data_IF_100444919472
#
_entry.id   IF_100444919472
#
_cell.length_a   1.000
_cell.length_b   1.000
_cell.length_c   1.000
_cell.angle_alpha   90.00
_cell.angle_beta   90.00
_cell.angle_gamma   90.00
#
_symmetry.space_group_name_H-M   'P 1'
#
loop_
_entity.id
_entity.type
_entity.pdbx_description
1 polymer ?
#
# COMPACT_ATOMS: atom_id res chain seq x y z
N UNK A 1 -9.63 23.52 -8.00
CA UNK A 1 -8.70 23.17 -8.74
C UNK A 1 -7.22 23.27 -7.92
N UNK A 2 -6.61 24.25 -7.71
CA UNK A 2 -5.52 24.52 -6.86
C UNK A 2 -5.75 23.89 -5.30
N UNK A 3 -6.84 24.20 -5.04
CA UNK A 3 -7.09 23.34 -3.83
C UNK A 3 -7.40 22.36 -3.63
N UNK A 4 -7.67 21.49 -4.31
CA UNK A 4 -7.96 20.34 -4.95
C UNK A 4 -7.11 19.41 -4.95
N UNK A 5 -5.32 20.10 -5.48
CA UNK A 5 -4.56 19.23 -5.81
C UNK A 5 -3.83 18.88 -4.26
N UNK A 6 -3.98 19.33 -3.41
CA UNK A 6 -3.74 19.34 -1.88
C UNK A 6 -4.37 18.39 -1.56
N UNK A 7 -5.67 18.40 -1.71
CA UNK A 7 -6.42 17.15 -1.03
C UNK A 7 -5.49 15.50 -2.15
N UNK A 8 -5.86 15.96 -3.41
CA UNK A 8 -5.08 14.81 -4.46
C UNK A 8 -4.03 14.12 -4.10
N UNK A 9 -2.78 15.32 -3.69
CA UNK A 9 -1.99 15.04 -2.90
C UNK A 9 -1.96 14.02 -2.17
N UNK A 10 -2.50 14.32 -0.84
CA UNK A 10 -2.64 14.06 0.71
C UNK A 10 -3.50 12.45 0.27
N UNK A 11 -4.21 12.19 -0.49
CA UNK A 11 -4.65 10.87 -0.82
C UNK A 11 -3.60 9.80 -1.32
N UNK A 12 -2.99 10.58 -2.74
CA UNK A 12 -1.53 10.46 -3.17
C UNK A 12 -0.61 9.30 -1.94
N UNK A 13 -0.32 10.27 -1.24
CA UNK A 13 0.74 9.83 -0.17
C UNK A 13 0.30 9.00 0.86
N UNK A 14 -1.10 8.68 1.33
CA UNK A 14 -1.81 7.67 2.52
C UNK A 14 -1.68 6.77 1.04
N UNK A 15 -2.42 6.32 -0.13
CA UNK A 15 -1.80 5.00 -0.80
C UNK A 15 -0.63 5.01 -0.96
N UNK A 16 0.30 5.17 -1.14
CA UNK A 16 2.12 5.37 -0.69
C UNK A 16 2.05 4.87 0.34
N UNK A 17 1.70 5.30 1.40
CA UNK A 17 2.08 5.01 2.98
C UNK A 17 1.50 3.52 3.14
N UNK A 18 -0.06 3.34 2.73
CA UNK A 18 -0.89 1.82 2.53
C UNK A 18 0.21 0.74 1.75
N UNK A 19 0.69 1.12 0.79
CA UNK A 19 1.56 0.56 -0.21
C UNK A 19 2.47 -0.51 0.62
N UNK A 20 3.34 0.70 1.32
CA UNK A 20 4.34 -0.10 2.47
C UNK A 20 4.27 -0.75 2.91
N UNK A 21 3.18 -0.84 3.93
CA UNK A 21 2.97 -1.96 4.92
C UNK A 21 2.81 -3.59 4.53
N UNK A 22 2.20 -3.82 3.27
CA UNK A 22 2.22 -5.18 2.52
C UNK A 22 3.56 -5.75 1.53
N UNK A 23 4.07 -4.55 1.58
CA UNK A 23 5.47 -4.93 0.36
C UNK A 23 6.54 -6.13 0.49
N UNK A 24 6.84 -5.89 1.64
CA UNK A 24 7.51 -7.14 2.08
C UNK A 24 7.15 -8.46 1.38
N UNK A 25 6.02 -8.96 2.06
CA UNK A 25 4.88 -10.11 2.30
C UNK A 25 4.58 -10.01 0.51
N UNK A 26 4.18 -9.13 -0.05
CA UNK A 26 3.70 -9.05 -1.63
C UNK A 26 5.50 -9.18 -2.40
N UNK A 27 6.63 -8.71 -1.75
CA UNK A 27 7.52 -9.22 -3.04
C UNK A 27 7.81 -10.44 -2.49
N UNK A 28 7.96 -11.16 -1.52
CA UNK A 28 8.12 -12.79 -1.37
C UNK A 28 7.13 -13.41 -2.37
N UNK A 29 5.56 -13.42 -2.60
CA UNK A 29 5.03 -13.65 -3.37
C UNK A 29 4.94 -13.80 -4.44
N UNK A 30 5.10 -12.43 -5.01
CA UNK A 30 5.52 -12.10 -6.17
C UNK A 30 6.83 -12.12 -6.27
N UNK A 31 8.11 -12.60 -6.18
CA UNK A 31 9.63 -12.85 -6.83
C UNK A 31 9.64 -12.55 -7.71
N UNK A 32 8.98 -13.69 -8.84
CA UNK A 32 9.13 -13.61 -9.68
C UNK A 32 8.90 -12.52 -11.29
N UNK A 33 8.07 -11.70 -10.17
CA UNK A 33 7.43 -10.83 -10.88
C UNK A 33 8.40 -9.49 -11.86
N UNK A 34 8.44 -8.85 -12.59
CA UNK A 34 9.06 -7.84 -12.73
C UNK A 34 9.29 -6.59 -11.72
N UNK A 35 8.01 -6.07 -11.60
CA UNK A 35 7.97 -5.44 -10.19
C UNK A 35 8.08 -5.58 -8.75
N UNK A 36 8.21 -7.12 -8.57
CA UNK A 36 7.89 -7.83 -7.23
C UNK A 36 6.38 -7.49 -6.55
N UNK A 37 5.50 -7.53 -7.57
CA UNK A 37 3.87 -6.79 -6.94
C UNK A 37 4.07 -5.64 -6.01
N UNK A 38 4.73 -4.44 -6.14
CA UNK A 38 4.61 -3.36 -6.09
C UNK A 38 3.25 -2.64 -5.94
N UNK A 39 2.63 -2.85 -7.07
CA UNK A 39 1.26 -2.09 -7.38
C UNK A 39 -0.17 -3.11 -6.54
N UNK A 40 0.31 -4.02 -6.42
CA UNK A 40 -0.46 -5.35 -6.12
C UNK A 40 -0.19 -5.17 -3.92
N UNK A 41 1.21 -4.83 -3.76
CA UNK A 41 1.17 -4.43 -2.08
C UNK A 41 -0.18 -3.37 -1.79
N UNK A 42 -0.72 -2.19 -2.49
CA UNK A 42 -1.68 -1.49 -2.13
C UNK A 42 -3.06 -2.09 -1.93
N UNK A 43 -3.37 -2.66 -3.55
CA UNK A 43 -4.45 -3.82 -3.04
C UNK A 43 -4.22 -4.86 -1.74
N UNK A 44 -3.59 -5.47 -1.55
CA UNK A 44 -3.50 -6.22 -0.41
C UNK A 44 -3.44 -5.58 0.54
N UNK A 45 -3.21 -4.53 1.32
CA UNK A 45 -2.87 -3.61 2.38
C UNK A 45 -4.49 -3.55 2.61
N UNK A 46 -5.59 -2.46 1.05
CA UNK A 46 -6.54 -2.42 1.37
C UNK A 46 -7.55 -3.49 1.70
N UNK A 47 -7.47 -4.96 0.91
CA UNK A 47 -8.32 -5.93 1.05
C UNK A 47 -7.94 -6.54 2.52
N UNK A 48 -7.29 -6.50 2.93
CA UNK A 48 -6.20 -7.10 4.57
C UNK A 48 -6.86 -6.48 5.71
N UNK A 49 -6.96 -4.92 5.20
CA UNK A 49 -7.72 -3.82 6.55
C UNK A 49 -9.30 -3.76 6.50
N UNK A 50 -9.64 -4.22 5.05
CA UNK A 50 -11.43 -3.94 4.75
C UNK A 50 -11.99 -5.04 5.26
N UNK A 51 -11.28 -6.40 4.92
CA UNK A 51 -12.05 -7.61 5.56
C UNK A 51 -11.94 -7.83 6.87
N UNK A 52 -10.35 -7.76 7.94
CA UNK A 52 -9.97 -8.40 8.96
C UNK A 52 -11.17 -7.25 10.03
N UNK A 53 -11.21 -5.83 9.68
CA UNK A 53 -12.22 -4.86 10.39
C UNK A 53 -13.64 -5.39 10.33
N UNK A 54 -13.77 -5.59 9.00
CA UNK A 54 -15.74 -6.50 8.68
C UNK A 54 -15.71 -7.35 9.73
N UNK A 55 -14.36 -8.89 9.45
CA UNK A 55 -15.02 -9.87 10.49
C UNK A 55 -14.62 -9.36 11.65
N UNK A 56 -13.83 -8.67 12.37
CA UNK A 56 -13.55 -8.13 13.89
C UNK A 56 -14.90 -7.54 14.37
N UNK A 57 -15.52 -6.82 13.52
CA UNK A 57 -17.17 -6.16 13.85
C UNK A 57 -18.38 -6.99 13.66
N UNK A 58 -18.36 -8.06 12.96
CA UNK A 58 -19.35 -9.07 12.78
C UNK A 58 -19.13 -9.76 13.68
N UNK A 59 -18.08 -10.24 14.45
CA UNK A 59 -18.00 -11.41 15.44
C UNK A 59 -18.06 -10.61 16.54
N UNK A 60 -18.46 -8.81 16.64
CA UNK A 60 -18.28 -8.32 17.87
C UNK A 60 -17.38 -8.38 19.08
N UNK A 61 -16.49 -8.49 18.24
CA UNK A 61 -15.04 -8.48 19.03
C UNK A 61 -14.44 -7.28 19.77
N UNK A 62 -14.36 -5.95 18.20
CA UNK A 62 -14.40 -4.71 17.99
C UNK A 62 -14.90 -3.98 17.27
N UNK A 63 -15.38 -2.52 16.96
CA UNK A 63 -16.54 -2.00 16.60
C UNK A 63 -16.02 -1.66 15.57
N UNK A 64 -16.59 -1.40 14.45
CA UNK A 64 -15.71 -0.52 13.37
C UNK A 64 -15.56 0.93 13.19
N UNK A 65 -14.63 1.05 14.21
CA UNK A 65 -14.07 2.47 14.49
C UNK A 65 -12.25 2.54 13.71
N UNK A 66 -12.46 3.66 13.35
CA UNK A 66 -11.30 4.52 13.14
C UNK A 66 -9.80 3.64 13.86
N UNK A 67 -10.04 4.01 14.56
CA UNK A 67 -8.90 3.16 15.69
C UNK A 67 -8.48 1.78 15.33
N UNK A 68 -9.61 0.60 15.39
CA UNK A 68 -9.99 -0.55 14.55
C UNK A 68 -9.02 -0.74 13.52
N UNK A 69 -9.20 0.29 12.30
CA UNK A 69 -8.36 0.22 11.47
C UNK A 69 -7.21 0.22 11.67
N UNK A 70 -6.75 0.97 12.53
CA UNK A 70 -5.58 1.74 12.40
C UNK A 70 -4.58 0.46 13.03
N UNK A 71 -5.51 0.07 14.52
CA UNK A 71 -4.96 -1.53 15.01
C UNK A 71 -4.32 -2.64 14.11
N UNK A 72 -5.78 -2.80 13.33
CA UNK A 72 -5.41 -4.09 12.16
C UNK A 72 -3.72 -3.74 10.95
N UNK A 73 -4.25 -2.04 10.77
CA UNK A 73 -3.02 -2.11 10.08
C UNK A 73 -1.65 -2.24 10.49
N UNK A 74 -1.16 -2.00 11.74
CA UNK A 74 -0.48 -1.80 12.83
C UNK A 74 -0.09 -3.12 13.06
N UNK A 75 -0.73 -4.19 13.19
CA UNK A 75 -0.57 -5.55 13.53
C UNK A 75 -0.13 -5.87 12.29
N UNK A 76 -0.54 -5.74 10.95
CA UNK A 76 -0.16 -6.40 9.82
C UNK A 76 1.50 -5.69 9.62
N UNK A 77 1.61 -4.41 9.39
CA UNK A 77 3.04 -4.07 9.41
C UNK A 77 4.01 -4.56 10.52
N UNK A 78 3.35 -5.38 11.78
CA UNK A 78 4.43 -5.58 12.83
C UNK A 78 4.92 -7.21 11.62
N UNK A 79 4.25 -7.91 11.48
CA UNK A 79 4.44 -9.39 10.93
C UNK A 79 5.18 -9.53 9.98
N UNK A 80 4.81 -8.22 9.17
CA UNK A 80 5.55 -7.87 7.73
C UNK A 80 6.77 -7.84 8.11
N UNK A 81 7.02 -6.76 8.97
CA UNK A 81 8.52 -6.45 9.55
C UNK A 81 9.31 -7.88 9.87
N UNK A 82 8.95 -8.36 10.95
CA UNK A 82 9.42 -9.74 11.05
C UNK A 82 10.08 -10.31 10.28
N UNK A 83 9.09 -10.49 9.23
CA UNK A 83 9.06 -11.12 7.49
C UNK A 83 10.44 -10.70 7.33
N UNK A 84 10.54 -9.64 7.03
CA UNK A 84 12.02 -9.17 6.51
C UNK A 84 12.79 -9.03 7.23
N UNK A 85 13.00 -9.89 8.77
CA UNK A 85 14.59 -9.67 9.21
C UNK A 85 15.03 -10.89 9.37
N UNK A 86 14.75 -12.01 8.21
CA UNK A 86 15.54 -12.90 7.43
C UNK A 86 16.24 -12.48 5.76
N UNK A 87 16.85 -11.53 5.70
CA UNK A 87 16.93 -11.50 4.72
C UNK A 87 18.63 -11.14 4.48
N UNK A 88 19.18 -11.71 3.04
CA UNK A 88 20.83 -12.25 3.11
C UNK A 88 21.08 -10.38 2.43
N UNK A 89 22.56 -10.05 2.40
CA UNK A 89 22.85 -8.97 2.10
C UNK A 89 23.13 -8.63 0.72
N UNK A 90 22.82 -9.89 0.34
CA UNK A 90 23.28 -9.86 -1.61
C UNK A 90 22.55 -9.24 -2.79
N UNK A 91 21.32 -8.71 -2.08
CA UNK A 91 19.81 -7.57 -3.03
C UNK A 91 20.27 -6.32 -3.14
N UNK A 92 21.19 -5.92 -3.00
CA UNK A 92 21.33 -4.13 -2.97
C UNK A 92 21.16 -4.21 -4.49
N UNK A 93 22.29 -4.42 -5.60
CA UNK A 93 22.20 -3.93 -6.60
C UNK A 93 20.23 -4.05 -7.43
N UNK A 94 19.97 -5.47 -7.08
CA UNK A 94 18.55 -5.63 -7.96
C UNK A 94 17.66 -4.72 -7.14
N UNK A 95 17.59 -4.06 -6.02
CA UNK A 95 16.79 -2.74 -5.49
C UNK A 95 17.31 -1.59 -6.07
N UNK A 96 18.00 -1.55 -7.20
CA UNK A 96 17.92 0.12 -7.79
C UNK A 96 17.11 -0.02 -8.98
N UNK A 97 17.35 -0.92 -9.70
CA UNK A 97 15.93 -1.26 -10.61
C UNK A 97 14.89 -1.43 -10.05
N UNK A 98 14.66 -2.13 -9.46
CA UNK A 98 13.13 -1.91 -8.89
C UNK A 98 12.73 -0.57 -8.01
N UNK A 99 13.69 -0.23 -7.34
CA UNK A 99 13.10 1.44 -6.85
C UNK A 99 12.52 2.32 -8.41
N UNK A 100 12.96 1.94 -8.96
CA UNK A 100 13.06 3.20 -10.60
C UNK A 100 11.52 2.58 -11.34
N UNK A 101 11.42 1.06 -11.48
CA UNK A 101 10.25 0.94 -11.70
C UNK A 101 8.71 1.31 -10.41
N UNK A 102 9.23 1.28 -9.31
CA UNK A 102 8.18 1.64 -8.60
C UNK A 102 7.85 3.29 -8.59
N UNK A 103 9.10 3.71 -9.18
CA UNK A 103 9.12 5.43 -9.16
C UNK A 103 7.34 5.76 -10.23
N UNK A 104 8.11 4.77 -11.12
CA UNK A 104 7.67 4.80 -12.84
C UNK A 104 6.15 4.48 -12.48
N UNK A 105 5.80 3.45 -11.87
CA UNK A 105 4.48 2.47 -11.30
C UNK A 105 3.40 4.02 -10.49
N UNK A 106 4.34 4.86 -9.61
CA UNK A 106 3.70 5.81 -8.46
C UNK A 106 3.42 6.96 -9.74
N UNK A 107 4.19 7.42 -10.55
CA UNK A 107 4.15 8.38 -11.90
C UNK A 107 2.87 7.99 -12.15
N UNK A 108 2.72 7.00 -13.03
CA UNK A 108 1.41 6.51 -13.30
C UNK A 108 0.25 6.54 -12.36
N UNK A 109 0.43 5.78 -11.14
CA UNK A 109 -0.46 6.03 -10.04
C UNK A 109 -1.23 7.45 -10.16
N UNK A 110 -0.18 8.76 -9.99
CA UNK A 110 -0.80 9.85 -9.90
C UNK A 110 -1.21 10.45 -10.48
N UNK A 111 -0.93 10.42 -12.12
CA UNK A 111 -1.36 10.98 -13.68
C UNK A 111 -2.65 10.35 -13.58
N UNK A 112 -2.72 8.64 -13.22
CA UNK A 112 -4.68 8.26 -13.24
C UNK A 112 -5.05 9.02 -12.41
N UNK A 113 -4.72 8.87 -11.41
CA UNK A 113 -5.25 9.80 -9.98
C UNK A 113 -5.97 11.05 -10.45
N UNK A 114 -5.03 11.93 -10.82
CA UNK A 114 -5.36 13.51 -11.14
C UNK A 114 -6.28 13.60 -12.28
N UNK A 115 -5.82 12.76 -13.38
CA UNK A 115 -7.01 13.04 -14.52
C UNK A 115 -8.24 12.31 -14.01
N UNK A 116 -8.60 11.25 -13.31
CA UNK A 116 -9.59 10.94 -12.59
C UNK A 116 -10.43 12.17 -12.18
N UNK A 117 -9.92 12.42 -10.97
CA UNK A 117 -9.95 13.71 -10.66
C UNK A 117 -10.67 14.92 -11.00
N UNK A 118 -9.55 15.17 -12.26
CA UNK A 118 -10.23 16.10 -13.38
C UNK A 118 -11.24 16.17 -13.73
N UNK A 119 -11.93 14.40 -13.95
CA UNK A 119 -12.94 14.42 -15.23
C UNK A 119 -14.57 14.15 -14.64
N UNK A 120 -14.04 13.72 -13.15
CA UNK A 120 -15.32 14.09 -12.12
C UNK A 120 -15.31 15.76 -11.28
N UNK A 121 -14.51 16.74 -11.62
CA UNK A 121 -14.64 17.33 -11.09
C UNK A 121 -14.90 18.65 -12.19
N UNK A 122 -15.52 18.14 -13.39
CA UNK A 122 -16.39 18.80 -14.36
C UNK A 122 -17.52 18.75 -14.60
#
# INVERSE_FOLDING_TARGET
>A
MLSDLGTILHWWIFYLGLGLIFLPITKKIFANFFDQGYLFSKVITLLFSSYFVWLLASLKILPFYKETIWLVLLLGLIVNLMTLRKKNPQDKTRSQHLLLICVFEELIFLTTLVLWSFIRGF
#
